data_IF_201435065031
#
_entry.id   IF_201435065031
#
_cell.length_a   1.000
_cell.length_b   1.000
_cell.length_c   1.000
_cell.angle_alpha   90.00
_cell.angle_beta   90.00
_cell.angle_gamma   90.00
#
_symmetry.space_group_name_H-M   'P 1'
#
loop_
_entity.id
_entity.type
_entity.pdbx_description
1 polymer ?
#
# COMPACT_ATOMS: atom_id res chain seq x y z
N UNK A 1 3.34 -11.87 7.49
CA UNK A 1 4.12 -13.21 6.59
C UNK A 1 5.56 -12.79 6.78
N UNK A 2 6.05 -13.85 6.88
CA UNK A 2 7.63 -13.93 7.04
C UNK A 2 7.91 -15.34 6.21
N UNK A 3 8.63 -15.69 5.34
CA UNK A 3 9.50 -16.53 5.13
C UNK A 3 11.25 -17.24 5.56
N UNK A 4 11.46 -18.61 5.82
CA UNK A 4 12.20 -18.58 5.85
C UNK A 4 13.39 -20.05 5.19
N UNK A 5 14.64 -19.86 5.24
CA UNK A 5 15.34 -20.72 4.31
C UNK A 5 15.38 -22.05 5.57
N UNK A 6 16.39 -22.97 4.85
CA UNK A 6 16.36 -24.06 5.63
C UNK A 6 17.27 -24.51 6.88
N UNK A 7 17.78 -23.30 6.92
CA UNK A 7 18.92 -22.48 7.78
C UNK A 7 18.43 -21.64 9.20
N UNK A 8 16.67 -21.29 9.10
CA UNK A 8 15.95 -20.77 9.57
C UNK A 8 16.16 -18.90 9.60
N UNK A 9 17.04 -18.41 8.65
CA UNK A 9 17.37 -16.93 8.04
C UNK A 9 15.77 -16.99 7.32
N UNK A 10 15.78 -14.91 7.43
CA UNK A 10 14.28 -14.60 7.11
C UNK A 10 14.90 -14.17 5.64
N UNK A 11 13.94 -14.74 4.88
CA UNK A 11 14.47 -14.97 3.12
C UNK A 11 13.57 -13.65 2.61
N UNK A 12 12.25 -13.55 2.94
CA UNK A 12 11.06 -12.96 2.85
C UNK A 12 10.12 -12.37 3.74
N UNK A 13 9.39 -10.92 3.80
CA UNK A 13 9.00 -10.50 4.79
C UNK A 13 7.94 -9.52 3.95
N UNK A 14 6.48 -10.17 4.24
CA UNK A 14 5.31 -9.53 3.80
C UNK A 14 4.80 -8.92 4.87
N UNK A 15 4.40 -7.37 5.14
CA UNK A 15 3.71 -6.95 6.13
C UNK A 15 2.64 -6.28 5.33
N UNK A 16 1.10 -6.40 5.83
CA UNK A 16 0.05 -5.61 5.58
C UNK A 16 -0.79 -4.74 6.51
N UNK A 17 -0.84 -3.89 6.72
CA UNK A 17 -1.26 -3.05 7.77
C UNK A 17 -2.52 -2.19 6.66
N UNK A 18 -3.77 -1.92 7.46
CA UNK A 18 -5.23 -1.64 7.44
C UNK A 18 -5.48 -0.22 7.70
N UNK A 19 -6.20 0.84 7.12
CA UNK A 19 -6.85 1.66 7.98
C UNK A 19 -5.60 2.45 8.48
N UNK A 20 -4.32 3.18 7.75
CA UNK A 20 -3.24 3.82 7.90
C UNK A 20 -3.25 5.16 7.25
N UNK A 21 -3.08 6.08 8.02
CA UNK A 21 -2.81 7.45 7.92
C UNK A 21 -1.88 7.33 6.54
N UNK A 22 -2.31 8.12 5.49
CA UNK A 22 -1.24 8.16 4.47
C UNK A 22 -0.53 9.78 4.68
N UNK A 23 0.79 9.70 3.59
CA UNK A 23 1.11 10.81 3.84
C UNK A 23 0.70 11.58 3.01
N UNK A 24 1.16 13.70 3.54
CA UNK A 24 0.31 14.18 2.68
C UNK A 24 0.39 14.41 1.19
N UNK A 25 1.40 14.15 0.56
CA UNK A 25 1.59 14.36 -0.45
C UNK A 25 0.98 12.86 -1.58
N UNK A 26 0.30 11.93 -1.05
CA UNK A 26 -0.31 10.75 -1.85
C UNK A 26 -1.96 11.30 -1.32
N UNK A 27 -2.01 12.07 -0.40
CA UNK A 27 -3.51 12.90 -0.44
C UNK A 27 -3.62 14.07 -1.24
N UNK A 28 -2.80 14.45 -1.65
CA UNK A 28 -2.83 15.89 -2.65
C UNK A 28 -2.67 14.78 -3.98
N UNK A 29 -1.77 14.36 -4.48
CA UNK A 29 -2.23 13.75 -5.47
C UNK A 29 -3.45 12.91 -5.98
N UNK A 30 -4.08 12.39 -4.75
CA UNK A 30 -5.53 11.91 -5.30
C UNK A 30 -6.33 12.64 -5.62
N UNK A 31 -6.33 13.50 -4.35
CA UNK A 31 -7.08 14.94 -4.25
C UNK A 31 -7.26 15.65 -5.74
N UNK A 32 -5.88 15.69 -6.36
CA UNK A 32 -5.67 16.67 -7.51
C UNK A 32 -5.91 15.40 -8.73
N UNK A 33 -5.78 14.18 -8.84
CA UNK A 33 -6.51 13.16 -9.85
C UNK A 33 -7.43 12.71 -9.85
N UNK A 34 -8.33 12.56 -8.29
CA UNK A 34 -9.67 11.91 -8.24
C UNK A 34 -10.83 12.77 -7.82
N UNK A 35 -10.29 14.44 -7.66
CA UNK A 35 -11.40 14.99 -7.67
C UNK A 35 -12.58 15.18 -5.66
N UNK A 36 -13.46 15.06 -6.28
CA UNK A 36 -14.35 14.52 -5.01
C UNK A 36 -14.68 12.77 -4.78
N UNK A 37 -13.46 12.28 -5.20
CA UNK A 37 -13.37 10.91 -4.84
C UNK A 37 -13.08 10.80 -3.11
N UNK A 38 -14.32 9.91 -2.47
CA UNK A 38 -13.69 9.75 -1.01
C UNK A 38 -12.43 8.47 -0.83
N UNK A 39 -11.63 8.79 -0.05
CA UNK A 39 -10.67 7.47 0.45
C UNK A 39 -11.31 6.99 1.06
N UNK A 40 -12.13 5.60 1.32
CA UNK A 40 -12.89 4.56 1.90
C UNK A 40 -12.22 3.77 2.88
N UNK A 41 -11.41 3.38 2.11
CA UNK A 41 -10.49 2.37 2.85
C UNK A 41 -8.47 2.92 2.51
N UNK A 42 -8.05 2.18 3.27
CA UNK A 42 -6.27 2.77 3.44
C UNK A 42 -5.70 1.19 3.70
N UNK A 43 -4.66 0.94 2.84
CA UNK A 43 -3.39 -0.32 3.34
C UNK A 43 -2.25 0.12 2.88
N UNK A 44 -0.91 -0.42 3.64
CA UNK A 44 0.08 -0.38 3.13
C UNK A 44 1.18 -1.27 3.74
N UNK A 45 1.77 -1.60 2.31
CA UNK A 45 2.12 -2.64 1.80
C UNK A 45 3.65 -2.51 2.45
N UNK A 46 4.46 -3.23 3.02
CA UNK A 46 6.15 -4.15 2.57
C UNK A 46 6.18 -5.16 2.57
N UNK A 47 7.02 -4.84 1.67
CA UNK A 47 7.80 -6.43 1.06
C UNK A 47 8.88 -6.11 1.20
N UNK A 48 9.93 -7.08 1.73
CA UNK A 48 11.55 -7.40 1.67
C UNK A 48 11.38 -8.65 1.32
N UNK A 49 12.40 -8.68 0.43
CA UNK A 49 13.16 -9.92 -0.14
C UNK A 49 14.49 -10.13 0.15
N UNK A 50 15.31 -11.27 0.45
CA UNK A 50 16.41 -11.23 0.01
C UNK A 50 17.38 -10.89 -1.21
N UNK A 51 18.19 -9.85 -1.50
CA UNK A 51 18.60 -9.72 -2.66
C UNK A 51 17.91 -8.60 -3.58
N UNK A 52 16.23 -8.09 -3.20
CA UNK A 52 15.97 -7.32 -3.46
C UNK A 52 15.68 -5.68 -2.61
N UNK A 53 15.47 -4.61 -3.18
CA UNK A 53 15.17 -3.46 -2.29
C UNK A 53 13.75 -3.63 -1.82
N UNK A 54 13.42 -2.78 -1.14
CA UNK A 54 12.37 -2.90 0.18
C UNK A 54 11.36 -2.44 -0.86
N UNK A 55 10.59 -3.13 -1.10
CA UNK A 55 9.24 -2.67 -1.84
C UNK A 55 8.12 -2.02 -0.98
N UNK A 56 7.41 -1.01 -0.96
CA UNK A 56 6.56 -0.10 0.03
C UNK A 56 5.17 0.25 -1.22
N UNK A 57 4.16 0.39 -0.69
CA UNK A 57 2.93 0.47 -1.28
C UNK A 57 1.82 1.23 -0.74
N UNK A 58 1.28 2.14 -0.66
CA UNK A 58 -0.11 2.18 -0.58
C UNK A 58 -1.07 1.89 -1.35
N UNK A 59 -2.27 1.14 -1.30
CA UNK A 59 -3.37 0.94 -1.74
C UNK A 59 -4.73 1.57 -0.97
N UNK A 60 -5.15 2.33 -2.43
CA UNK A 60 -6.23 2.79 -1.85
C UNK A 60 -7.31 2.94 -2.23
N UNK A 61 -8.91 2.51 -1.68
CA UNK A 61 -10.09 2.32 -2.11
C UNK A 61 -10.66 3.81 -2.13
N UNK A 62 -10.91 4.54 -3.41
CA UNK A 62 -11.53 5.67 -3.21
C UNK A 62 -13.28 4.79 -3.93
N UNK A 63 -14.14 5.75 -3.35
CA UNK A 63 -15.56 6.01 -3.87
C UNK A 63 -16.14 7.18 -4.59
N UNK A 64 -17.20 7.11 -5.12
CA UNK A 64 -17.45 8.23 -5.50
C UNK A 64 -19.39 8.05 -5.98
N UNK A 65 -19.85 8.54 -6.64
CA UNK A 65 -21.75 8.04 -7.12
C UNK A 65 -21.61 7.04 -8.20
N UNK A 66 -20.45 6.98 -9.13
CA UNK A 66 -20.31 6.12 -10.57
C UNK A 66 -19.79 4.73 -9.50
N UNK A 67 -18.85 4.50 -8.60
CA UNK A 67 -18.68 3.32 -7.79
C UNK A 67 -17.41 3.52 -7.13
N UNK A 68 -16.76 2.37 -7.09
CA UNK A 68 -15.54 2.05 -6.38
C UNK A 68 -14.34 1.80 -7.49
N UNK A 69 -12.94 2.32 -7.28
CA UNK A 69 -12.36 2.68 -7.63
C UNK A 69 -10.60 1.86 -6.70
N UNK A 70 -9.59 0.48 -6.89
CA UNK A 70 -8.74 0.60 -6.48
C UNK A 70 -7.34 0.86 -6.70
N UNK A 71 -6.81 2.18 -6.45
CA UNK A 71 -5.14 2.57 -6.52
C UNK A 71 -4.22 2.08 -5.72
N UNK A 72 -2.92 1.31 -6.19
CA UNK A 72 -1.49 0.98 -5.35
C UNK A 72 -0.94 2.33 -6.56
N UNK A 73 -0.01 3.04 -5.28
CA UNK A 73 0.82 4.12 -4.86
C UNK A 73 1.93 3.43 -4.67
N UNK A 74 3.03 3.45 -5.39
CA UNK A 74 4.73 3.22 -4.90
C UNK A 74 5.00 4.24 -4.47
N UNK A 75 6.08 3.83 -3.38
CA UNK A 75 7.08 4.66 -2.63
C UNK A 75 8.46 4.30 -2.76
#
# INVERSE_FOLDING_TARGET
KVTYNEEGSIIKVQKYLKNVRIPIDIQKQVSEKYGDWLIVQTKYNVSYEVGNDVEKSYVLTLKNESGKKKIRMKV
#
